data_IF_921470943171
#
_entry.id   IF_921470943171
#
_cell.length_a   1.000
_cell.length_b   1.000
_cell.length_c   1.000
_cell.angle_alpha   90.00
_cell.angle_beta   90.00
_cell.angle_gamma   90.00
#
_symmetry.space_group_name_H-M   'P 1'
#
loop_
_entity.id
_entity.type
_entity.pdbx_description
1 polymer ?
#
# COMPACT_ATOMS: atom_id res chain seq x y z
N UNK A 1 -0.99 -9.81 -16.80
CA UNK A 1 -0.83 -9.59 -15.38
C UNK A 1 0.15 -8.39 -14.61
N UNK A 2 -0.68 -7.27 -13.98
CA UNK A 2 -0.19 -6.28 -13.69
C UNK A 2 -0.91 -5.87 -12.41
N UNK A 3 -0.74 -6.73 -11.81
CA UNK A 3 -1.63 -6.43 -10.05
C UNK A 3 -0.39 -6.20 -9.15
N UNK A 4 -0.28 -4.84 -8.83
CA UNK A 4 0.78 -5.12 -7.46
C UNK A 4 0.32 -5.34 -6.00
N UNK A 5 0.72 -6.48 -5.23
CA UNK A 5 -0.38 -6.85 -3.89
C UNK A 5 0.76 -5.80 -2.90
N UNK A 6 -0.37 -5.36 -2.42
CA UNK A 6 0.28 -4.52 -1.02
C UNK A 6 -0.36 -5.32 0.17
N UNK A 7 0.26 -5.39 0.92
CA UNK A 7 0.19 -6.02 2.67
C UNK A 7 0.31 -4.68 3.16
N UNK A 8 -1.08 -4.80 4.78
CA UNK A 8 -1.13 -4.23 5.54
C UNK A 8 0.39 -4.55 6.45
N UNK A 9 1.02 -3.91 7.47
CA UNK A 9 2.03 -3.81 8.07
C UNK A 9 1.46 -4.88 9.62
N UNK A 10 2.18 -5.33 10.23
CA UNK A 10 2.21 -6.13 11.25
C UNK A 10 1.29 -5.77 12.11
N UNK A 11 -0.07 -6.07 12.82
CA UNK A 11 -1.17 -5.02 13.64
C UNK A 11 -2.09 -3.73 12.92
N UNK A 12 -1.66 -3.67 11.77
CA UNK A 12 -2.27 -2.69 10.99
C UNK A 12 -3.53 -3.85 10.04
N UNK A 13 -4.58 -2.90 10.28
CA UNK A 13 -5.96 -3.51 9.96
C UNK A 13 -6.83 -2.39 9.35
N UNK A 14 -7.77 -2.67 8.20
CA UNK A 14 -8.76 -1.47 7.54
C UNK A 14 -9.24 -1.26 8.82
N UNK A 15 -10.13 -2.11 9.94
CA UNK A 15 -11.20 -1.60 11.01
C UNK A 15 -9.53 -0.65 12.20
N UNK A 16 -8.85 -0.72 12.28
CA UNK A 16 -7.68 -0.04 12.89
C UNK A 16 -7.23 1.28 12.35
N UNK A 17 -7.10 1.35 10.70
CA UNK A 17 -6.99 2.41 10.41
C UNK A 17 -8.36 3.60 10.05
N UNK A 18 -9.50 2.77 10.18
CA UNK A 18 -10.80 3.11 10.25
C UNK A 18 -11.03 3.78 8.71
N UNK A 19 -10.77 2.61 7.82
CA UNK A 19 -10.77 2.72 6.39
C UNK A 19 -12.64 2.51 6.24
N UNK A 20 -13.20 2.52 5.43
CA UNK A 20 -14.38 2.46 4.91
C UNK A 20 -14.61 1.45 3.50
N UNK A 21 -13.38 1.63 2.97
CA UNK A 21 -13.39 0.86 1.70
C UNK A 21 -13.95 2.56 0.47
N UNK A 22 -14.58 3.12 0.98
CA UNK A 22 -15.15 4.11 0.06
C UNK A 22 -14.32 5.20 -0.69
N UNK A 23 -13.12 5.51 0.32
CA UNK A 23 -12.35 6.40 0.12
C UNK A 23 -11.25 6.00 -1.40
N UNK A 24 -10.90 7.29 -1.91
CA UNK A 24 -10.07 7.49 -2.76
C UNK A 24 -8.73 7.68 -2.13
N UNK A 25 -8.08 6.26 -2.83
CA UNK A 25 -6.76 5.65 -2.23
C UNK A 25 -5.60 6.15 -3.13
N UNK A 26 -4.81 6.87 -2.73
CA UNK A 26 -3.45 7.49 -3.68
C UNK A 26 -2.28 6.43 -3.26
N UNK A 27 -1.99 5.95 -3.77
CA UNK A 27 -0.28 5.31 -3.31
C UNK A 27 0.89 5.88 -4.14
N UNK A 28 1.89 6.10 -3.70
CA UNK A 28 3.01 7.05 -3.92
C UNK A 28 3.82 5.87 -4.70
N UNK A 29 4.25 5.46 -5.43
CA UNK A 29 4.83 4.50 -6.25
C UNK A 29 5.97 5.22 -6.91
N UNK A 30 7.17 4.67 -6.47
CA UNK A 30 8.54 5.11 -7.89
C UNK A 30 8.02 5.11 -9.02
N UNK A 31 8.47 6.59 -9.72
CA UNK A 31 8.45 6.40 -11.30
C UNK A 31 9.06 5.22 -11.99
N UNK A 32 9.67 4.52 -11.11
CA UNK A 32 10.13 3.04 -12.26
C UNK A 32 9.98 1.77 -11.41
N UNK A 33 9.14 1.48 -12.50
CA UNK A 33 9.36 -0.05 -12.05
C UNK A 33 10.40 -0.86 -11.60
N UNK A 34 11.75 -0.61 -12.12
CA UNK A 34 12.86 -1.42 -11.45
C UNK A 34 13.45 -0.88 -10.15
N UNK A 35 13.09 0.54 -9.60
CA UNK A 35 13.24 0.52 -8.29
C UNK A 35 12.24 -0.06 -7.30
N UNK A 36 10.98 -0.57 -8.09
CA UNK A 36 10.00 -1.47 -6.89
C UNK A 36 10.73 -2.39 -6.66
N UNK A 37 10.74 -2.77 -5.19
CA UNK A 37 11.48 -4.27 -4.12
C UNK A 37 10.11 -4.82 -3.70
N UNK A 38 10.57 -5.96 -3.93
CA UNK A 38 9.31 -7.22 -2.71
C UNK A 38 10.30 -6.88 -1.28
N UNK A 39 9.05 -6.81 -0.31
CA UNK A 39 9.10 -6.18 0.71
C UNK A 39 9.27 -4.60 0.94
N UNK A 40 9.54 -3.96 -0.19
CA UNK A 40 9.52 -2.63 -0.23
C UNK A 40 8.00 -1.71 0.53
N UNK A 41 8.05 -0.82 1.24
CA UNK A 41 7.24 -0.09 2.19
C UNK A 41 6.86 0.98 1.12
N UNK A 42 5.57 1.53 0.36
CA UNK A 42 4.81 2.68 0.82
C UNK A 42 3.86 3.11 0.80
N UNK A 43 3.67 4.41 0.70
CA UNK A 43 2.81 5.35 1.51
C UNK A 43 1.45 5.29 0.75
N UNK A 44 0.86 5.10 1.27
CA UNK A 44 -1.14 5.27 0.68
C UNK A 44 -1.56 6.69 1.47
N UNK A 45 -2.12 7.15 0.77
CA UNK A 45 -2.67 8.80 1.90
C UNK A 45 -4.32 8.47 0.73
N UNK A 46 -5.62 8.87 1.67
CA UNK A 46 -6.61 8.75 1.96
C UNK A 46 -7.25 10.63 1.56
N UNK A 47 -7.99 10.57 1.00
CA UNK A 47 -8.95 11.92 0.53
C UNK A 47 -9.39 12.45 1.88
N UNK A 48 -9.67 11.61 3.44
CA UNK A 48 -10.16 11.55 3.93
C UNK A 48 -8.95 11.98 5.48
N UNK A 49 -7.72 12.48 5.09
CA UNK A 49 -6.44 12.64 5.86
C UNK A 49 -6.02 11.26 6.21
N UNK A 50 -6.43 10.31 6.72
CA UNK A 50 -5.53 9.41 7.00
C UNK A 50 -4.25 8.49 6.04
N UNK A 51 -3.28 8.39 6.20
CA UNK A 51 -2.23 8.09 5.52
C UNK A 51 -1.63 6.72 6.46
N UNK A 52 -1.73 5.75 5.92
CA UNK A 52 -0.75 4.58 6.36
C UNK A 52 0.33 4.13 5.31
N UNK A 53 1.24 2.96 5.94
CA UNK A 53 2.45 2.23 5.27
C UNK A 53 1.84 0.83 4.86
N UNK A 54 1.98 0.70 3.51
CA UNK A 54 1.48 -0.74 3.06
C UNK A 54 3.06 -1.13 2.38
N UNK A 55 3.42 -2.93 2.88
CA UNK A 55 4.29 -3.38 2.43
C UNK A 55 4.24 -4.10 1.06
N UNK A 56 4.90 -4.15 0.26
CA UNK A 56 4.57 -4.58 -1.57
C UNK A 56 5.03 -5.73 -1.22
N UNK A 57 4.32 -7.15 -1.38
CA UNK A 57 4.41 -8.04 -1.14
C UNK A 57 4.66 -8.97 -2.67
N UNK A 58 5.41 -8.31 -3.55
CA UNK A 58 5.85 -9.19 -4.61
C UNK A 58 6.84 -10.32 -4.73
N UNK A 59 6.00 -11.98 -4.50
CA UNK A 59 6.50 -12.81 -4.29
C UNK A 59 7.73 -13.00 -5.20
N UNK A 60 8.92 -12.59 -5.44
CA UNK A 60 9.92 -13.00 -6.26
C UNK A 60 10.35 -14.36 -5.40
N UNK A 61 9.73 -15.55 -6.52
CA UNK A 61 9.94 -17.05 -6.05
C UNK A 61 10.38 -17.16 -7.83
#
# INVERSE_FOLDING_TARGET
MGIIPLCFKTREDAETLGLTGQELYTIDLPNSVSEIKPGQDVTVITNNGKSFTCTLSLCSK
#
